data_IF_205643347562
#
_entry.id   IF_205643347562
#
_cell.length_a   1.000
_cell.length_b   1.000
_cell.length_c   1.000
_cell.angle_alpha   90.00
_cell.angle_beta   90.00
_cell.angle_gamma   90.00
#
_symmetry.space_group_name_H-M   'P 1'
#
loop_
_entity.id
_entity.type
_entity.pdbx_description
1 polymer ?
#
# COMPACT_ATOMS: atom_id res chain seq x y z
N UNK A 1 11.59 10.50 0.94
CA UNK A 1 10.72 9.11 1.17
C UNK A 1 12.37 8.09 0.84
N UNK A 2 12.21 7.00 1.98
CA UNK A 2 13.12 5.68 1.35
C UNK A 2 12.00 4.39 1.44
N UNK A 3 12.74 3.66 0.99
CA UNK A 3 12.02 2.33 0.57
C UNK A 3 11.43 1.50 1.90
N UNK A 4 10.45 0.89 1.24
CA UNK A 4 9.35 0.19 2.15
C UNK A 4 10.03 -0.96 2.84
N UNK A 5 10.45 -1.28 3.98
CA UNK A 5 11.29 -2.65 4.52
C UNK A 5 9.60 -3.31 5.25
N UNK A 6 9.72 -4.46 4.68
CA UNK A 6 8.53 -5.58 5.12
C UNK A 6 9.07 -6.01 6.59
N UNK A 7 10.53 -5.95 6.64
CA UNK A 7 10.96 -6.40 7.92
C UNK A 7 10.70 -5.91 9.47
N UNK A 8 10.17 -4.40 9.23
CA UNK A 8 9.98 -3.69 10.63
C UNK A 8 8.43 -4.66 11.12
N UNK A 9 8.75 -5.58 12.26
CA UNK A 9 8.05 -6.33 13.06
C UNK A 9 6.52 -5.45 13.59
N UNK A 10 6.36 -4.17 13.68
CA UNK A 10 5.45 -3.55 14.05
C UNK A 10 4.65 -2.78 12.68
N UNK A 11 5.13 -2.77 11.74
CA UNK A 11 4.75 -1.61 10.64
C UNK A 11 3.20 -2.53 10.17
N UNK A 12 2.36 -1.52 9.56
CA UNK A 12 1.03 -1.96 9.13
C UNK A 12 0.97 -3.12 7.89
N UNK A 13 2.30 -3.30 7.11
CA UNK A 13 2.58 -4.44 6.41
C UNK A 13 2.74 -5.91 6.85
N UNK A 14 3.28 -5.96 8.38
CA UNK A 14 3.19 -6.80 9.17
C UNK A 14 2.68 -7.18 9.74
N UNK A 15 1.88 -6.38 10.53
CA UNK A 15 0.79 -6.54 11.05
C UNK A 15 -0.42 -6.55 11.12
N UNK A 16 -0.94 -6.20 9.46
CA UNK A 16 -1.71 -5.93 8.43
C UNK A 16 -3.22 -5.00 9.68
N UNK A 17 -2.95 -4.40 10.44
CA UNK A 17 -3.02 -3.39 11.04
C UNK A 17 -2.88 -1.91 10.98
N UNK A 18 -3.53 -0.96 11.30
CA UNK A 18 -3.95 0.59 11.39
C UNK A 18 -2.27 0.51 12.27
N UNK A 19 -1.40 1.27 11.44
CA UNK A 19 0.07 2.35 12.54
C UNK A 19 -0.23 3.29 12.44
N UNK A 20 -0.36 4.07 13.74
CA UNK A 20 -0.39 5.55 13.94
C UNK A 20 1.00 5.71 14.55
N UNK A 21 1.67 7.10 14.61
CA UNK A 21 3.13 7.62 14.73
C UNK A 21 2.62 8.72 14.68
N UNK A 22 2.86 9.36 15.99
CA UNK A 22 2.20 10.75 16.85
C UNK A 22 3.45 12.05 16.87
N UNK A 23 4.50 11.33 16.99
CA UNK A 23 5.70 12.03 16.76
C UNK A 23 7.24 11.55 15.68
N UNK A 24 7.27 11.37 14.51
CA UNK A 24 7.68 11.11 13.68
C UNK A 24 9.55 10.80 14.05
N UNK A 25 10.36 12.03 15.08
CA UNK A 25 11.39 12.44 15.47
C UNK A 25 11.79 11.58 16.25
N UNK A 26 11.30 10.83 17.39
CA UNK A 26 11.78 10.35 18.38
C UNK A 26 10.99 9.12 18.90
N UNK A 27 10.15 8.38 17.70
CA UNK A 27 9.81 7.12 17.70
C UNK A 27 10.97 6.08 17.75
N UNK A 28 10.55 5.02 17.69
CA UNK A 28 11.93 4.18 17.80
C UNK A 28 11.71 2.96 16.71
N UNK A 29 10.24 3.31 16.27
CA UNK A 29 9.79 2.50 14.67
C UNK A 29 9.86 3.33 13.22
N UNK A 30 10.26 4.73 13.58
CA UNK A 30 10.89 5.49 12.70
C UNK A 30 12.33 5.41 12.27
N UNK A 31 12.32 4.94 10.56
CA UNK A 31 13.76 4.65 10.85
C UNK A 31 14.74 5.46 10.14
N UNK A 32 14.03 6.95 9.79
CA UNK A 32 14.78 7.94 9.06
C UNK A 32 14.12 9.43 9.60
N UNK A 33 14.21 9.50 11.25
CA UNK A 33 13.68 10.50 11.21
C UNK A 33 14.21 11.80 11.44
N UNK A 34 15.71 12.21 10.98
CA UNK A 34 16.28 13.02 10.70
C UNK A 34 15.73 13.89 8.85
N UNK A 35 15.38 12.37 8.43
CA UNK A 35 14.93 12.97 6.88
C UNK A 35 13.35 13.37 6.95
N UNK A 36 12.22 12.57 7.69
CA UNK A 36 11.16 13.34 8.18
C UNK A 36 11.14 14.83 9.11
N UNK A 37 11.94 15.00 9.69
CA UNK A 37 12.45 16.65 10.12
C UNK A 37 12.22 17.41 9.15
N UNK A 38 13.53 16.56 8.38
CA UNK A 38 14.24 18.10 7.03
C UNK A 38 12.81 17.97 6.02
N UNK A 39 11.46 17.09 5.80
CA UNK A 39 10.78 17.51 4.93
C UNK A 39 8.82 17.72 5.85
N UNK A 40 9.60 18.17 6.87
CA UNK A 40 8.33 18.51 7.96
C UNK A 40 7.35 18.00 8.23
N UNK A 41 8.07 16.73 8.45
CA UNK A 41 6.40 15.89 8.70
C UNK A 41 7.22 15.13 10.00
N UNK A 42 5.50 15.48 10.98
CA UNK A 42 6.03 15.06 12.57
C UNK A 42 4.96 14.00 12.98
N UNK A 43 3.74 13.62 12.12
CA UNK A 43 3.00 12.16 12.33
C UNK A 43 2.76 11.56 11.08
N UNK A 44 2.33 10.13 11.04
CA UNK A 44 2.60 9.43 10.34
C UNK A 44 0.94 8.29 10.44
N UNK A 45 0.07 8.11 9.56
CA UNK A 45 -0.57 7.09 9.66
C UNK A 45 -0.32 6.03 8.32
N UNK A 46 -0.07 4.38 8.79
CA UNK A 46 -0.21 3.93 7.96
C UNK A 46 -1.05 3.07 7.91
N UNK A 47 -1.97 2.58 6.74
CA UNK A 47 -3.15 1.52 6.71
C UNK A 47 -3.24 0.70 5.58
N UNK A 48 -2.75 -0.42 5.85
CA UNK A 48 -2.58 -1.76 4.89
C UNK A 48 -3.87 -1.96 3.44
N UNK A 49 -3.31 -1.64 2.58
CA UNK A 49 -4.14 -1.88 1.40
C UNK A 49 -4.55 -3.72 1.33
N UNK A 50 -5.33 -4.06 1.67
CA UNK A 50 -5.76 -5.47 1.77
C UNK A 50 -6.74 -5.78 0.58
N UNK A 51 -6.41 -6.97 0.03
CA UNK A 51 -7.00 -7.64 -0.93
C UNK A 51 -7.17 -9.39 -0.72
N UNK A 52 -8.77 -9.61 -0.37
CA UNK A 52 -9.26 -10.73 0.38
C UNK A 52 -8.16 -11.14 1.46
N UNK A 53 -7.12 -12.10 1.51
CA UNK A 53 -6.46 -12.77 2.45
C UNK A 53 -4.83 -11.85 2.66
N UNK A 54 -4.66 -10.93 1.96
CA UNK A 54 -3.57 -10.82 1.17
C UNK A 54 -3.23 -9.05 1.48
N UNK A 55 -1.97 -8.63 2.22
CA UNK A 55 -1.55 -7.38 2.14
C UNK A 55 -1.06 -7.05 1.17
N UNK A 56 -1.14 -6.09 0.09
CA UNK A 56 -1.18 -5.98 -1.67
C UNK A 56 -0.33 -4.67 -1.73
N UNK A 57 -0.61 -3.66 -0.34
CA UNK A 57 0.36 -2.44 -0.16
C UNK A 57 -0.12 -1.47 1.20
N UNK A 58 0.60 -0.03 1.12
CA UNK A 58 0.44 0.66 2.64
C UNK A 58 -0.20 1.99 1.22
N UNK A 59 -1.51 2.12 2.57
CA UNK A 59 -1.98 4.00 2.56
C UNK A 59 -0.59 4.54 3.48
N UNK A 60 0.01 5.41 3.16
CA UNK A 60 0.58 6.65 4.28
C UNK A 60 0.08 7.53 3.97
N UNK A 61 -0.38 8.27 5.21
CA UNK A 61 -0.96 9.65 5.07
C UNK A 61 0.52 10.47 6.21
N UNK A 62 0.75 11.52 6.20
CA UNK A 62 1.99 12.45 6.58
C UNK A 62 1.15 13.51 7.00
N UNK A 63 1.56 13.85 8.24
CA UNK A 63 0.94 15.66 8.56
C UNK A 63 2.13 16.50 9.64
N UNK A 64 2.05 17.24 8.94
CA UNK A 64 3.23 18.69 9.60
C UNK A 64 3.05 19.09 10.83
N UNK A 65 2.36 18.38 11.66
CA UNK A 65 1.53 18.57 13.10
C UNK A 65 1.32 17.27 13.67
N UNK A 66 1.34 17.34 15.15
CA UNK A 66 1.10 16.25 16.04
C UNK A 66 -0.54 16.07 15.67
N UNK A 67 -1.47 15.16 15.18
CA UNK A 67 -2.46 14.99 15.42
C UNK A 67 -2.95 13.55 15.97
N UNK A 68 -4.37 14.16 16.94
CA UNK A 68 -5.06 13.11 17.15
C UNK A 68 -5.77 12.52 16.42
N UNK A 69 -5.68 11.21 16.08
CA UNK A 69 -6.59 11.11 14.95
C UNK A 69 -8.21 10.14 15.56
N UNK A 70 -8.83 10.44 15.52
CA UNK A 70 -10.08 9.83 15.88
C UNK A 70 -10.16 8.25 15.29
N UNK A 71 -10.51 7.16 15.66
CA UNK A 71 -10.79 5.71 15.48
C UNK A 71 -12.19 5.72 14.60
N UNK A 72 -12.90 6.96 14.31
CA UNK A 72 -14.11 6.48 13.03
C UNK A 72 -12.84 7.24 11.82
N UNK A 73 -12.04 7.86 12.08
CA UNK A 73 -11.67 8.44 10.52
C UNK A 73 -10.27 7.35 10.41
N UNK A 74 -9.82 6.41 11.59
CA UNK A 74 -9.24 5.15 11.22
C UNK A 74 -9.95 4.06 10.16
N UNK A 75 -11.64 3.68 10.97
CA UNK A 75 -12.32 3.18 10.18
C UNK A 75 -12.64 3.17 8.83
N UNK A 76 -12.98 4.59 8.20
CA UNK A 76 -13.32 5.22 7.42
C UNK A 76 -12.21 5.54 6.53
N UNK A 77 -10.56 5.53 6.68
CA UNK A 77 -9.64 4.62 5.77
C UNK A 77 -9.82 2.97 5.79
N UNK A 78 -9.76 2.49 6.31
CA UNK A 78 -9.60 1.44 6.75
C UNK A 78 -10.85 0.57 5.48
N UNK A 79 -12.26 1.27 5.14
CA UNK A 79 -12.89 0.88 4.53
C UNK A 79 -12.40 1.27 2.97
N UNK A 80 -12.02 2.90 3.05
CA UNK A 80 -11.52 3.05 1.91
C UNK A 80 -10.11 2.21 1.04
N UNK A 81 -8.84 1.87 1.98
CA UNK A 81 -8.14 0.59 1.62
C UNK A 81 -8.61 -0.24 1.15
N UNK A 82 -9.66 -1.07 1.27
CA UNK A 82 -10.39 -2.36 1.03
C UNK A 82 -10.94 -2.31 -0.44
N UNK A 83 -11.59 -1.07 -0.55
CA UNK A 83 -11.87 -1.09 -1.74
C UNK A 83 -10.84 -0.39 -2.84
N UNK A 84 -9.74 0.18 -2.50
CA UNK A 84 -8.56 0.61 -3.42
C UNK A 84 -8.00 -0.86 -3.35
N UNK A 85 -7.89 -2.05 -2.83
CA UNK A 85 -7.33 -3.46 -2.79
C UNK A 85 -8.12 -4.07 -3.78
N UNK A 86 -9.70 -4.06 -4.08
CA UNK A 86 -10.15 -4.27 -4.88
C UNK A 86 -9.75 -3.61 -6.20
N UNK A 87 -9.89 -2.36 -6.07
CA UNK A 87 -9.49 -2.21 -7.88
C UNK A 87 -8.30 -2.25 -8.27
N UNK A 88 -6.79 -2.64 -7.49
CA UNK A 88 -5.67 -3.15 -7.86
C UNK A 88 -5.97 -3.87 -8.54
N UNK A 89 -6.18 -5.06 -7.46
CA UNK A 89 -6.64 -6.76 -8.32
C UNK A 89 -7.34 -6.70 -9.50
N UNK A 90 -8.45 -5.34 -9.85
CA UNK A 90 -9.17 -5.98 -10.87
C UNK A 90 -8.39 -5.15 -12.18
N UNK A 91 -7.86 -4.12 -11.70
CA UNK A 91 -7.07 -3.43 -12.69
C UNK A 91 -5.63 -4.16 -13.02
N UNK A 92 -4.82 -5.10 -12.37
CA UNK A 92 -4.12 -6.08 -12.35
C UNK A 92 -4.51 -7.77 -13.30
N UNK A 93 -5.87 -7.93 -13.28
CA UNK A 93 -6.67 -8.65 -14.06
C UNK A 93 -6.58 -8.26 -14.98
N UNK A 94 -7.24 -7.29 -15.26
CA UNK A 94 -7.35 -6.66 -16.77
C UNK A 94 -5.93 -6.34 -17.66
N UNK A 95 -4.95 -5.46 -17.08
CA UNK A 95 -3.52 -5.47 -17.78
C UNK A 95 -3.15 -7.21 -18.24
N UNK A 96 -2.96 -8.07 -17.18
CA UNK A 96 -2.42 -9.41 -17.11
C UNK A 96 -3.86 -10.06 -18.32
N UNK A 97 -4.88 -9.65 -18.73
CA UNK A 97 -5.79 -10.37 -19.55
C UNK A 97 -5.46 -9.67 -21.42
N UNK A 98 -5.04 -8.01 -21.20
CA UNK A 98 -4.53 -7.76 -22.10
C UNK A 98 -3.35 -8.21 -22.73
N UNK A 99 -2.36 -8.16 -21.77
CA UNK A 99 -1.01 -8.81 -22.67
C UNK A 99 -1.46 -10.35 -22.92
N UNK A 100 -1.99 -11.09 -22.19
CA UNK A 100 -2.58 -12.64 -22.84
C UNK A 100 -2.81 -12.50 -23.98
N UNK A 101 -3.93 -11.58 -24.89
CA UNK A 101 -4.21 -11.06 -26.23
C UNK A 101 -3.56 -10.78 -26.74
N UNK A 102 -2.60 -9.95 -26.58
CA UNK A 102 -1.21 -9.50 -27.07
C UNK A 102 -0.51 -10.54 -27.82
N UNK A 103 -0.54 -11.47 -26.80
CA UNK A 103 0.58 -12.41 -27.21
C UNK A 103 0.10 -13.50 -27.93
N UNK A 104 -1.23 -13.77 -27.76
CA UNK A 104 -2.17 -14.74 -29.07
C UNK A 104 -2.09 -14.01 -30.10
N UNK A 105 -2.36 -12.79 -30.29
CA UNK A 105 -2.46 -12.00 -31.41
C UNK A 105 -1.14 -12.44 -32.28
N UNK A 106 0.21 -12.55 -31.62
CA UNK A 106 1.17 -12.05 -32.22
C UNK A 106 1.81 -13.42 -32.52
N UNK A 107 0.84 -15.02 -32.42
CA UNK A 107 1.17 -16.52 -32.53
C UNK A 107 1.15 -16.46 -34.07
N UNK A 108 2.56 -17.26 -34.39
CA UNK A 108 2.47 -17.56 -35.77
C UNK A 108 1.04 -18.51 -36.26
N UNK A 109 0.42 -18.70 -37.31
CA UNK A 109 -1.13 -18.95 -37.24
C UNK A 109 -1.26 -20.09 -37.78
N UNK A 110 0.26 -21.05 -37.92
CA UNK A 110 0.46 -22.59 -37.61
C UNK A 110 0.30 -22.71 -36.41
N UNK A 111 0.20 -22.19 -35.05
CA UNK A 111 -0.19 -23.06 -33.59
C UNK A 111 -1.29 -22.92 -33.33
N UNK A 112 -2.17 -21.89 -34.48
CA UNK A 112 -3.90 -21.37 -33.97
C UNK A 112 -4.49 -22.94 -34.72
N UNK A 113 -3.99 -23.45 -35.72
CA UNK A 113 -4.94 -24.50 -36.42
C UNK A 113 -4.77 -25.74 -35.54
N UNK A 114 -4.25 -25.96 -34.49
CA UNK A 114 -4.53 -26.91 -34.12
C UNK A 114 -5.16 -27.08 -32.33
N UNK A 115 -6.07 -25.59 -32.28
CA UNK A 115 -6.47 -25.45 -30.80
C UNK A 115 -8.40 -25.51 -31.24
#
# INVERSE_FOLDING_TARGET
KGPVFWDLKHCAISTGVPVFIDDMQNDPRVQYPEAAAKEGIVSMLSVPIKCREAIIGILRIYCSEPRMIDEEDIDSLCVLTEHLGLVIENNGLKNFLDQVKMALESLPLRMLEGL
#
